data_IF_152217172327
#
_entry.id   IF_152217172327
#
_cell.length_a   1.000
_cell.length_b   1.000
_cell.length_c   1.000
_cell.angle_alpha   90.00
_cell.angle_beta   90.00
_cell.angle_gamma   90.00
#
_symmetry.space_group_name_H-M   'P 1'
#
loop_
_entity.id
_entity.type
_entity.pdbx_description
1 polymer ?
#
# COMPACT_ATOMS: atom_id res chain seq x y z
N UNK A 1 -8.00 -5.94 -17.82
CA UNK A 1 -8.35 -7.23 -16.97
C UNK A 1 -9.62 -7.21 -16.70
N UNK A 2 -10.92 -6.82 -16.77
CA UNK A 2 -12.01 -6.35 -15.71
C UNK A 2 -12.50 -7.89 -17.13
N UNK A 3 -12.42 -8.39 -18.61
CA UNK A 3 -13.29 -8.70 -18.90
C UNK A 3 -12.73 -10.42 -18.78
N UNK A 4 -11.60 -10.94 -18.15
CA UNK A 4 -11.32 -12.33 -17.51
C UNK A 4 -12.26 -12.39 -16.39
N UNK A 5 -12.48 -11.58 -15.85
CA UNK A 5 -13.65 -12.05 -14.48
C UNK A 5 -14.75 -12.05 -15.02
N UNK A 6 -15.69 -11.21 -16.12
CA UNK A 6 -17.13 -11.37 -16.58
C UNK A 6 -17.16 -12.45 -16.72
N UNK A 7 -16.12 -13.37 -17.80
CA UNK A 7 -16.66 -14.59 -18.34
C UNK A 7 -16.89 -15.33 -17.44
N UNK A 8 -16.32 -16.23 -16.50
CA UNK A 8 -17.04 -17.38 -15.36
C UNK A 8 -18.83 -16.60 -15.10
N UNK A 9 -18.60 -15.63 -14.95
CA UNK A 9 -19.88 -14.79 -14.26
C UNK A 9 -21.00 -14.97 -15.09
N UNK A 10 -20.81 -15.12 -16.76
CA UNK A 10 -21.64 -15.27 -17.42
C UNK A 10 -21.76 -16.86 -18.60
N UNK A 11 -20.27 -17.58 -18.44
CA UNK A 11 -20.41 -19.02 -18.76
C UNK A 11 -20.94 -20.06 -17.70
N UNK A 12 -20.37 -19.75 -16.66
CA UNK A 12 -20.81 -20.70 -15.10
C UNK A 12 -22.44 -20.34 -14.48
N UNK A 13 -23.27 -20.97 -15.28
CA UNK A 13 -24.52 -20.22 -14.57
C UNK A 13 -24.78 -21.44 -13.60
N UNK A 14 -24.10 -22.48 -13.39
CA UNK A 14 -24.28 -23.51 -11.89
C UNK A 14 -23.45 -23.57 -11.02
N UNK A 15 -22.56 -22.27 -11.11
CA UNK A 15 -21.69 -22.29 -10.07
C UNK A 15 -22.15 -21.24 -8.79
N UNK A 16 -21.59 -21.41 -7.66
CA UNK A 16 -21.72 -20.37 -6.82
C UNK A 16 -20.71 -19.64 -6.42
N UNK A 17 -21.10 -17.97 -6.48
CA UNK A 17 -19.54 -17.31 -7.27
C UNK A 17 -19.82 -16.33 -5.21
N UNK A 18 -18.91 -16.12 -4.50
CA UNK A 18 -18.21 -14.99 -3.96
C UNK A 18 -17.47 -14.15 -4.03
N UNK A 19 -17.98 -12.69 -4.97
CA UNK A 19 -17.40 -11.67 -5.22
C UNK A 19 -16.56 -10.63 -4.22
N UNK A 20 -15.82 -10.49 -4.14
CA UNK A 20 -15.40 -9.70 -3.04
C UNK A 20 -14.45 -8.40 -3.79
N UNK A 21 -15.03 -7.17 -3.09
CA UNK A 21 -14.16 -5.78 -3.63
C UNK A 21 -13.83 -4.86 -2.37
N UNK A 22 -13.56 -4.01 -2.51
CA UNK A 22 -13.10 -2.89 -1.45
C UNK A 22 -13.65 -1.83 -1.94
N UNK A 23 -13.79 -1.84 -3.67
CA UNK A 23 -13.98 -0.45 -3.85
C UNK A 23 -15.05 -0.82 -5.39
N UNK A 24 -15.80 -1.65 -5.51
CA UNK A 24 -16.98 -1.92 -6.07
C UNK A 24 -18.35 -0.86 -5.04
N UNK A 25 -18.41 0.30 -6.68
CA UNK A 25 -19.88 1.30 -5.94
C UNK A 25 -21.15 0.59 -5.35
N UNK A 26 -22.12 0.61 -6.51
CA UNK A 26 -23.48 0.17 -6.37
C UNK A 26 -23.41 -1.56 -6.81
N UNK A 27 -23.75 -2.13 -6.59
CA UNK A 27 -23.68 -3.59 -7.07
C UNK A 27 -25.15 -4.10 -7.33
N UNK A 28 -26.11 -3.35 -6.90
CA UNK A 28 -27.39 -3.68 -7.37
C UNK A 28 -27.44 -4.84 -9.05
N UNK A 29 -26.82 -4.02 -9.65
CA UNK A 29 -27.34 -4.62 -11.60
C UNK A 29 -26.02 -6.03 -11.53
N UNK A 30 -25.44 -5.86 -10.78
CA UNK A 30 -24.69 -7.29 -10.49
C UNK A 30 -25.40 -8.07 -10.04
N UNK A 31 -25.43 -7.98 -8.79
CA UNK A 31 -26.40 -9.02 -8.33
C UNK A 31 -27.59 -9.80 -8.69
N UNK A 32 -28.38 -8.50 -9.49
CA UNK A 32 -29.38 -8.98 -10.08
C UNK A 32 -29.50 -9.97 -11.36
N UNK A 33 -28.31 -9.33 -12.03
CA UNK A 33 -27.64 -10.09 -13.21
C UNK A 33 -27.85 -11.22 -12.70
N UNK A 34 -26.56 -11.94 -11.56
CA UNK A 34 -26.45 -13.13 -11.73
C UNK A 34 -27.89 -13.65 -10.38
N UNK A 35 -28.39 -13.40 -9.97
CA UNK A 35 -29.70 -14.12 -9.89
C UNK A 35 -30.59 -14.54 -10.80
N UNK A 36 -30.56 -13.75 -11.64
CA UNK A 36 -30.96 -13.76 -12.65
C UNK A 36 -30.31 -15.21 -13.76
N UNK A 37 -29.53 -15.32 -13.77
CA UNK A 37 -28.59 -16.38 -14.60
C UNK A 37 -28.33 -17.54 -13.72
N UNK A 38 -28.07 -17.29 -12.47
CA UNK A 38 -28.14 -18.93 -11.88
C UNK A 38 -29.09 -19.42 -11.02
N UNK A 39 -30.44 -18.88 -11.30
CA UNK A 39 -31.31 -18.70 -10.74
C UNK A 39 -31.67 -19.13 -8.71
N UNK A 40 -30.35 -18.18 -8.16
CA UNK A 40 -29.87 -18.13 -7.01
C UNK A 40 -30.02 -16.69 -6.54
N UNK A 41 -30.67 -16.55 -5.14
CA UNK A 41 -30.53 -15.47 -5.15
C UNK A 41 -29.48 -14.69 -4.59
N UNK A 42 -29.06 -14.00 -4.83
CA UNK A 42 -27.79 -12.78 -4.65
C UNK A 42 -28.09 -12.15 -3.46
N UNK A 43 -27.00 -12.08 -2.08
CA UNK A 43 -26.76 -11.81 -1.25
C UNK A 43 -26.10 -10.89 -1.24
N UNK A 44 -25.82 -9.13 -0.82
CA UNK A 44 -24.78 -8.22 -1.00
C UNK A 44 -24.25 -7.87 0.63
N UNK A 45 -23.44 -8.20 0.90
CA UNK A 45 -22.85 -7.88 2.53
C UNK A 45 -21.92 -6.52 1.87
N UNK A 46 -22.97 -5.42 2.34
CA UNK A 46 -22.10 -4.10 2.59
C UNK A 46 -21.94 -3.59 3.75
N UNK A 47 -21.38 -2.40 4.16
CA UNK A 47 -21.45 -1.64 5.16
C UNK A 47 -20.80 -1.84 6.92
N UNK A 48 -20.01 -2.69 6.88
CA UNK A 48 -19.14 -2.98 7.76
C UNK A 48 -18.76 -1.99 8.67
N UNK A 49 -18.62 -1.21 9.83
CA UNK A 49 -18.37 -0.36 10.53
C UNK A 49 -16.29 -0.39 9.74
N UNK A 50 -15.85 0.78 9.60
CA UNK A 50 -14.24 0.84 9.72
C UNK A 50 -13.94 1.12 10.82
N UNK A 51 -12.63 0.52 11.13
CA UNK A 51 -12.26 0.29 12.61
C UNK A 51 -11.30 0.65 12.09
N UNK A 52 -10.77 1.46 11.22
CA UNK A 52 -10.16 2.82 10.69
C UNK A 52 -10.82 4.23 9.84
N UNK A 53 -11.23 5.17 10.74
CA UNK A 53 -12.11 6.28 10.19
C UNK A 53 -10.90 6.49 9.13
N UNK A 54 -11.88 7.25 8.07
CA UNK A 54 -10.97 7.61 6.76
C UNK A 54 -11.66 8.57 6.46
N UNK A 55 -10.91 9.86 6.10
CA UNK A 55 -10.84 11.10 6.10
C UNK A 55 -10.40 11.82 4.89
N UNK A 56 -10.66 12.22 4.11
CA UNK A 56 -10.22 12.59 2.83
C UNK A 56 -10.22 14.43 2.80
N UNK A 57 -8.81 14.81 2.25
CA UNK A 57 -8.35 15.92 1.82
C UNK A 57 -7.71 16.34 0.77
N UNK A 58 -8.11 17.21 0.15
CA UNK A 58 -7.55 17.61 -0.97
C UNK A 58 -5.89 18.95 -0.74
N UNK A 59 -5.03 18.68 -1.38
CA UNK A 59 -3.76 19.70 -0.80
C UNK A 59 -3.40 20.21 -1.90
N UNK A 60 -2.85 20.98 -2.36
CA UNK A 60 -1.79 21.83 -3.43
C UNK A 60 -0.54 21.74 -3.12
N UNK A 61 -0.30 21.44 -1.60
CA UNK A 61 1.18 22.04 -1.54
C UNK A 61 2.27 21.21 -2.12
N UNK A 62 3.33 20.99 -2.54
CA UNK A 62 4.39 20.43 -2.75
C UNK A 62 4.57 19.46 -1.41
N UNK A 63 4.39 17.71 -2.11
CA UNK A 63 4.77 16.65 -1.15
C UNK A 63 5.35 16.71 0.07
N UNK A 64 6.72 17.36 -0.45
CA UNK A 64 7.73 17.24 1.10
C UNK A 64 7.08 18.30 2.09
N UNK A 65 6.70 19.33 1.26
CA UNK A 65 5.91 20.32 2.77
C UNK A 65 4.74 19.34 3.05
N UNK A 66 4.00 19.07 2.87
CA UNK A 66 3.11 17.91 3.18
C UNK A 66 3.16 16.60 4.18
N UNK A 67 4.72 15.74 3.73
CA UNK A 67 5.17 15.16 3.93
C UNK A 67 5.76 15.51 5.70
N UNK A 68 6.69 16.56 5.74
CA UNK A 68 6.79 17.50 6.75
C UNK A 68 5.62 18.04 7.69
N UNK A 69 4.81 18.44 7.38
CA UNK A 69 3.24 18.86 8.33
C UNK A 69 3.04 17.55 9.03
N UNK A 70 2.65 16.51 8.07
CA UNK A 70 2.19 15.28 8.67
C UNK A 70 3.04 14.02 9.58
N UNK A 71 4.38 14.49 9.29
CA UNK A 71 4.93 13.69 10.64
C UNK A 71 5.43 14.94 11.78
N UNK A 72 5.29 15.98 11.39
CA UNK A 72 5.08 16.91 13.09
C UNK A 72 3.69 16.78 13.24
N UNK A 73 2.72 16.03 12.99
CA UNK A 73 1.34 16.01 13.94
C UNK A 73 1.29 14.71 14.44
N UNK A 74 2.50 13.74 13.61
CA UNK A 74 2.67 12.55 14.48
C UNK A 74 1.42 11.11 13.58
N UNK A 75 1.41 11.70 12.05
CA UNK A 75 0.79 10.91 11.48
C UNK A 75 1.88 10.12 10.69
N UNK A 76 2.85 9.08 11.12
CA UNK A 76 3.29 8.38 10.33
C UNK A 76 2.86 7.24 11.06
N UNK A 77 2.32 6.41 10.27
CA UNK A 77 3.55 5.95 8.68
C UNK A 77 2.94 6.78 7.39
N UNK A 78 3.22 7.46 6.92
CA UNK A 78 2.47 8.38 5.28
C UNK A 78 3.40 6.98 4.04
N UNK A 79 2.11 6.66 3.57
CA UNK A 79 2.14 6.28 2.21
C UNK A 79 1.97 6.90 1.50
N UNK A 80 3.00 6.88 -0.11
CA UNK A 80 2.43 7.95 -0.91
C UNK A 80 2.66 6.89 -2.15
N UNK A 81 1.79 7.17 -2.83
CA UNK A 81 1.23 6.41 -3.99
C UNK A 81 1.70 6.90 -5.12
N UNK A 82 2.75 6.12 -5.89
CA UNK A 82 3.16 6.41 -7.26
C UNK A 82 2.65 5.56 -8.14
N UNK A 83 2.20 5.92 -9.60
CA UNK A 83 1.77 5.22 -11.12
C UNK A 83 2.95 4.20 -11.10
N UNK A 84 4.23 4.27 -10.90
CA UNK A 84 5.14 3.97 -10.97
C UNK A 84 6.61 3.59 -10.24
N UNK A 85 6.64 2.17 -10.31
CA UNK A 85 8.03 1.84 -9.83
C UNK A 85 9.29 2.80 -9.19
N UNK A 86 9.56 3.39 -10.74
CA UNK A 86 10.57 3.85 -10.78
C UNK A 86 10.41 5.34 -10.09
N UNK A 87 9.15 6.62 -10.09
CA UNK A 87 8.37 7.23 -9.40
C UNK A 87 8.63 6.73 -8.15
N UNK A 88 8.48 5.67 -7.47
CA UNK A 88 8.22 5.46 -5.94
C UNK A 88 9.65 5.82 -5.62
N UNK A 89 10.56 5.03 -6.27
CA UNK A 89 12.11 4.54 -6.15
C UNK A 89 12.37 6.48 -6.06
N UNK A 90 12.19 6.93 -7.28
CA UNK A 90 12.81 8.59 -7.28
C UNK A 90 12.71 9.57 -6.48
N UNK A 91 11.12 9.50 -5.65
CA UNK A 91 10.55 10.46 -4.73
C UNK A 91 10.99 10.04 -3.37
N UNK A 92 11.59 8.52 -3.32
CA UNK A 92 11.73 8.28 -1.93
C UNK A 92 13.30 8.11 -1.46
N UNK A 93 13.92 8.72 -2.90
CA UNK A 93 15.25 9.38 -2.73
C UNK A 93 15.44 10.47 -3.00
N UNK A 94 14.55 11.36 -3.27
CA UNK A 94 14.40 13.02 -2.77
C UNK A 94 13.55 13.10 -1.78
N UNK A 95 13.30 12.44 -0.73
CA UNK A 95 12.83 12.62 0.67
C UNK A 95 13.96 12.28 1.50
N UNK A 96 15.18 12.15 1.11
CA UNK A 96 16.62 11.93 1.62
C UNK A 96 16.92 13.20 2.32
N UNK A 97 16.48 14.11 2.02
CA UNK A 97 16.42 15.52 2.47
C UNK A 97 15.87 15.77 3.60
N UNK A 98 14.88 15.27 3.87
CA UNK A 98 13.86 15.83 5.13
C UNK A 98 14.30 14.97 6.65
N UNK A 99 14.66 15.66 7.46
CA UNK A 99 14.46 14.51 8.56
C UNK A 99 13.52 13.72 9.51
N UNK A 100 13.32 12.89 8.39
CA UNK A 100 12.39 11.96 8.85
C UNK A 100 12.06 11.17 9.71
N UNK A 101 13.57 10.89 10.36
CA UNK A 101 13.58 10.15 11.61
C UNK A 101 14.92 10.77 12.87
N UNK A 102 14.46 10.71 14.03
CA UNK A 102 15.36 11.00 15.26
C UNK A 102 16.57 10.83 15.05
N UNK A 103 17.65 10.79 15.45
CA UNK A 103 18.78 9.69 16.32
C UNK A 103 18.57 8.06 16.47
N UNK A 104 18.15 8.38 17.75
CA UNK A 104 17.13 7.64 18.69
C UNK A 104 17.08 6.76 17.45
N UNK A 105 15.27 6.99 16.56
CA UNK A 105 15.15 6.14 15.90
C UNK A 105 16.02 5.47 15.05
N UNK A 106 16.53 6.18 14.46
CA UNK A 106 17.81 5.69 13.28
C UNK A 106 18.90 4.55 13.50
N UNK A 107 18.81 4.82 15.00
CA UNK A 107 19.46 3.49 16.34
C UNK A 107 18.62 2.66 16.20
N UNK A 108 17.25 2.77 16.46
CA UNK A 108 16.52 1.43 16.58
C UNK A 108 16.42 0.59 15.43
N UNK A 109 16.05 1.67 14.20
CA UNK A 109 16.37 0.88 12.77
C UNK A 109 17.62 0.21 12.46
N UNK A 110 18.18 0.31 12.90
CA UNK A 110 19.99 -0.26 13.00
C UNK A 110 19.79 -0.88 13.46
N UNK A 111 19.39 -1.32 14.97
CA UNK A 111 19.24 -2.40 15.64
C UNK A 111 18.44 -3.63 14.81
N UNK A 112 17.43 -3.03 14.43
CA UNK A 112 16.49 -3.94 13.48
C UNK A 112 16.39 -4.44 12.62
N UNK A 113 17.48 -3.61 11.87
CA UNK A 113 18.55 -4.11 11.00
C UNK A 113 19.40 -5.24 10.90
N UNK A 114 19.71 -5.41 12.01
CA UNK A 114 20.54 -6.22 12.43
C UNK A 114 21.53 -6.95 11.57
N UNK A 115 22.15 -8.11 11.17
CA UNK A 115 22.42 -8.81 10.43
C UNK A 115 21.97 -8.64 9.12
N UNK A 116 21.08 -7.94 8.55
CA UNK A 116 20.01 -8.06 7.29
C UNK A 116 21.12 -7.81 6.18
N UNK A 117 21.72 -8.54 5.03
CA UNK A 117 22.21 -8.35 4.06
C UNK A 117 21.96 -7.97 2.54
N UNK A 118 22.08 -7.00 2.68
CA UNK A 118 21.48 -5.86 1.30
C UNK A 118 22.36 -6.18 0.12
N UNK A 119 22.21 -7.31 -0.86
CA UNK A 119 22.89 -7.19 -2.14
C UNK A 119 23.45 -5.84 -3.00
N UNK A 120 24.03 -6.19 -3.59
CA UNK A 120 24.63 -5.04 -4.72
C UNK A 120 23.30 -4.40 -5.41
N UNK A 121 23.34 -3.31 -5.97
CA UNK A 121 22.27 -2.79 -6.78
C UNK A 121 21.23 -1.86 -6.01
N UNK A 122 20.04 -2.41 -6.14
CA UNK A 122 18.64 -1.72 -5.52
C UNK A 122 18.67 -2.18 -3.66
N UNK A 123 19.29 -3.13 -3.46
CA UNK A 123 19.79 -3.19 -1.93
C UNK A 123 20.55 -2.43 -1.54
N UNK A 124 21.65 -1.69 -1.92
CA UNK A 124 22.65 -0.93 -1.31
C UNK A 124 21.81 0.48 -1.35
N UNK A 125 20.85 1.00 -2.43
CA UNK A 125 19.57 2.09 -2.14
C UNK A 125 18.58 1.69 -1.14
N UNK A 126 18.21 0.60 -1.15
CA UNK A 126 17.09 0.40 -0.25
C UNK A 126 17.80 0.76 1.57
N UNK A 127 18.69 0.35 1.84
CA UNK A 127 19.45 0.07 3.22
C UNK A 127 19.59 1.21 2.78
N UNK A 128 20.35 2.16 2.17
CA UNK A 128 20.08 3.80 2.59
C UNK A 128 18.84 4.41 2.87
N UNK A 129 17.69 4.49 2.69
CA UNK A 129 16.39 4.54 2.21
C UNK A 129 16.24 4.26 4.10
N UNK A 130 15.87 2.70 3.88
CA UNK A 130 15.40 2.44 5.43
C UNK A 130 16.22 2.69 6.32
N UNK A 131 17.37 2.69 6.43
CA UNK A 131 18.22 3.63 7.52
C UNK A 131 17.58 5.23 7.51
N UNK A 132 17.08 5.92 7.11
CA UNK A 132 16.63 7.45 7.17
C UNK A 132 14.92 7.32 7.42
N UNK A 133 14.38 6.05 7.71
CA UNK A 133 13.27 5.94 8.11
C UNK A 133 12.00 5.86 6.79
N UNK A 134 12.76 5.64 5.77
CA UNK A 134 11.64 5.75 4.66
C UNK A 134 12.29 4.54 3.48
N UNK A 135 10.91 4.14 3.39
CA UNK A 135 10.41 2.54 2.90
C UNK A 135 10.38 2.41 1.01
N UNK A 136 10.23 1.72 0.62
CA UNK A 136 9.97 1.83 -1.08
C UNK A 136 8.90 0.18 -1.29
N UNK A 137 8.28 0.14 -1.49
CA UNK A 137 7.22 -1.31 -1.77
C UNK A 137 6.41 -1.23 -2.97
N UNK A 138 6.68 -1.93 -4.16
CA UNK A 138 6.23 -2.30 -5.17
C UNK A 138 6.55 -3.61 -5.35
N UNK A 139 5.38 -4.48 -6.42
CA UNK A 139 5.38 -5.67 -6.59
C UNK A 139 6.74 -6.31 -7.54
N UNK A 140 7.40 -5.19 -8.14
CA UNK A 140 8.49 -5.40 -8.34
C UNK A 140 9.83 -5.93 -7.83
N UNK A 141 9.78 -5.78 -6.54
CA UNK A 141 10.83 -6.32 -5.15
C UNK A 141 10.86 -7.71 -4.89
N UNK A 142 12.33 -7.69 -4.61
CA UNK A 142 12.28 -9.33 -4.07
C UNK A 142 11.78 -9.38 -2.83
N UNK A 143 11.13 -10.69 -2.56
CA UNK A 143 10.15 -11.01 -1.79
C UNK A 143 11.14 -10.46 -0.34
N UNK A 144 12.11 -10.56 -0.51
CA UNK A 144 12.64 -10.35 1.37
C UNK A 144 12.74 -8.98 1.64
N UNK A 145 13.21 -8.49 0.57
CA UNK A 145 13.00 -7.00 0.80
C UNK A 145 12.06 -6.11 0.55
N UNK A 146 10.60 -6.79 0.44
CA UNK A 146 9.36 -6.21 0.75
C UNK A 146 8.83 -6.46 1.81
N UNK A 147 8.95 -7.84 2.62
CA UNK A 147 8.73 -8.36 3.70
C UNK A 147 9.75 -7.48 4.94
N UNK A 148 11.27 -7.20 5.08
CA UNK A 148 11.63 -6.19 5.26
C UNK A 148 11.16 -5.18 5.91
N UNK A 149 10.75 -4.42 4.30
CA UNK A 149 9.83 -3.13 4.59
C UNK A 149 8.68 -3.01 5.33
N UNK A 150 7.60 -4.35 5.08
CA UNK A 150 6.98 -4.48 6.16
C UNK A 150 7.29 -4.56 7.17
N UNK A 151 8.13 -5.45 7.83
CA UNK A 151 8.09 -5.73 9.05
C UNK A 151 8.70 -4.16 9.94
N UNK A 152 9.25 -3.40 9.21
CA UNK A 152 9.86 -2.79 9.56
C UNK A 152 8.49 -1.42 10.34
N UNK A 153 7.87 -1.35 9.05
CA UNK A 153 6.34 -0.73 8.97
C UNK A 153 6.13 -1.27 10.15
N UNK A 154 5.48 -2.45 10.75
CA UNK A 154 4.92 -2.59 11.38
C UNK A 154 5.53 -2.27 12.69
N UNK A 155 6.76 -2.50 13.11
CA UNK A 155 7.05 -1.93 14.27
C UNK A 155 7.65 -0.63 14.22
N UNK A 156 6.89 0.32 13.63
CA UNK A 156 6.60 1.78 13.44
C UNK A 156 8.13 2.64 13.20
N UNK A 157 9.21 2.15 12.76
CA UNK A 157 10.47 2.42 12.56
C UNK A 157 10.31 2.81 11.21
N UNK A 158 9.60 2.57 10.32
CA UNK A 158 9.56 3.26 8.97
C UNK A 158 8.40 4.47 8.92
N UNK A 159 8.79 5.79 8.72
CA UNK A 159 7.87 7.12 8.64
C UNK A 159 6.90 7.28 7.43
N UNK A 160 7.97 6.89 6.31
CA UNK A 160 7.48 7.41 4.97
C UNK A 160 7.62 6.28 4.25
N UNK A 161 6.60 5.42 3.44
CA UNK A 161 6.86 4.82 2.65
C UNK A 161 6.34 5.07 1.11
N UNK A 162 7.28 5.08 0.00
CA UNK A 162 6.66 5.06 -1.56
C UNK A 162 6.53 3.83 -2.20
N UNK A 163 5.51 4.00 -2.76
CA UNK A 163 5.01 2.94 -3.68
C UNK A 163 4.35 2.95 -4.53
N UNK A 164 3.88 1.63 -4.82
CA UNK A 164 2.53 1.29 -6.36
C UNK A 164 1.22 1.18 -5.51
N UNK A 165 0.56 1.26 -5.98
CA UNK A 165 -1.21 0.67 -5.28
C UNK A 165 -0.96 -1.09 -4.95
N UNK A 166 0.07 -1.87 -4.31
CA UNK A 166 0.37 -2.99 -4.34
C UNK A 166 -0.15 -3.25 -2.68
N UNK A 167 -0.23 -1.92 -1.91
CA UNK A 167 -0.75 -2.21 -0.25
C UNK A 167 -1.87 -1.99 -0.33
N UNK A 168 -2.42 -3.52 -0.68
CA UNK A 168 -4.37 -4.03 -0.12
C UNK A 168 -3.97 -5.30 0.76
#
# INVERSE_FOLDING_TARGET
RGWAWQVPLIELTNAQFLLMSATLGDTTRIAEDLTRRTGRPAATVAGGERPVPLEFEYVTTPIHQTVEVLLNHDRAPVYIVHPTQAGALERAQSLMSLNVCTREEKREIAEALGGFRFRAGFGRTLSRLVRHGIGVHHAGMLPRYRRLVEQLTRAGLLKVICGTDTLG
#
